data_IF_776016699089
#
_entry.id   IF_776016699089
#
_cell.length_a   1.000
_cell.length_b   1.000
_cell.length_c   1.000
_cell.angle_alpha   90.00
_cell.angle_beta   90.00
_cell.angle_gamma   90.00
#
_symmetry.space_group_name_H-M   'P 1'
#
loop_
_entity.id
_entity.type
_entity.pdbx_description
1 polymer ?
#
# COMPACT_ATOMS: atom_id res chain seq x y z
N UNK A 1 2.21 21.62 16.20
CA UNK A 1 2.26 21.92 15.23
C UNK A 1 2.43 20.35 14.64
N UNK A 2 1.12 19.49 13.44
CA UNK A 2 0.90 18.07 13.51
C UNK A 2 1.46 18.01 11.81
N UNK A 3 3.12 17.15 12.19
CA UNK A 3 3.90 17.25 10.97
C UNK A 3 3.19 16.94 9.84
N UNK A 4 3.28 17.55 8.84
CA UNK A 4 2.66 16.94 7.25
C UNK A 4 3.01 15.99 7.01
N UNK A 5 2.63 15.11 7.35
CA UNK A 5 3.43 13.33 6.73
C UNK A 5 2.95 13.28 5.57
N UNK A 6 3.32 12.73 4.80
CA UNK A 6 3.10 12.48 3.33
C UNK A 6 3.48 10.44 3.32
N UNK A 7 2.78 9.51 2.38
CA UNK A 7 2.99 8.49 2.54
C UNK A 7 2.53 7.99 1.20
N UNK A 8 4.09 7.55 1.04
CA UNK A 8 4.05 7.02 -0.54
C UNK A 8 4.13 5.79 -0.33
N UNK A 9 2.95 5.15 -1.51
CA UNK A 9 3.08 3.87 -1.98
C UNK A 9 3.79 3.67 -3.18
N UNK A 10 4.00 2.24 -3.41
CA UNK A 10 4.47 2.12 -4.50
C UNK A 10 4.33 0.67 -4.78
N UNK A 11 3.45 0.16 -5.82
CA UNK A 11 2.95 -1.10 -6.09
C UNK A 11 3.67 -1.80 -7.00
N UNK A 12 4.26 -2.98 -6.62
CA UNK A 12 4.87 -3.87 -7.41
C UNK A 12 3.58 -5.30 -7.74
N UNK A 13 3.55 -5.70 -9.39
CA UNK A 13 3.26 -6.92 -9.44
C UNK A 13 4.20 -8.21 -9.83
N UNK A 14 4.26 -8.95 -9.40
CA UNK A 14 5.42 -10.30 -9.81
C UNK A 14 4.87 -11.56 -10.09
N UNK A 15 5.64 -12.33 -10.74
CA UNK A 15 5.22 -13.86 -10.07
C UNK A 15 6.27 -14.42 -9.09
N UNK A 16 7.33 -13.76 -8.53
CA UNK A 16 8.28 -13.85 -7.23
C UNK A 16 7.36 -13.96 -6.14
N UNK A 17 7.44 -15.01 -5.52
CA UNK A 17 6.99 -14.87 -4.02
C UNK A 17 7.91 -13.78 -3.17
N UNK A 18 7.66 -14.16 -1.60
CA UNK A 18 8.53 -13.33 -0.70
C UNK A 18 10.33 -13.76 -1.14
N UNK A 19 10.37 -15.02 -0.65
CA UNK A 19 11.62 -15.43 -0.79
C UNK A 19 12.50 -15.14 -1.89
N UNK A 20 12.13 -15.12 -3.02
CA UNK A 20 12.54 -14.84 -4.22
C UNK A 20 12.60 -12.77 -4.49
N UNK A 21 11.39 -12.34 -4.22
CA UNK A 21 10.93 -10.63 -4.28
C UNK A 21 12.11 -10.18 -3.30
N UNK A 22 12.05 -10.34 -2.10
CA UNK A 22 12.09 -9.34 -0.94
C UNK A 22 13.80 -9.43 -1.47
N UNK A 23 14.69 -9.74 -1.42
CA UNK A 23 16.45 -9.62 -1.44
C UNK A 23 16.60 -8.93 -2.49
N UNK A 24 15.70 -8.94 -3.98
CA UNK A 24 15.75 -8.04 -5.24
C UNK A 24 15.24 -6.57 -4.79
N UNK A 25 14.01 -6.51 -3.82
CA UNK A 25 13.59 -5.36 -3.26
C UNK A 25 14.55 -4.63 -2.39
N UNK A 26 15.23 -5.17 -1.76
CA UNK A 26 16.16 -4.68 -0.95
C UNK A 26 17.52 -4.27 -1.24
N UNK A 27 18.41 -4.52 -2.44
CA UNK A 27 18.96 -4.38 -3.51
C UNK A 27 18.61 -2.45 -3.96
N UNK A 28 17.21 -2.34 -4.51
CA UNK A 28 16.42 -1.36 -5.15
C UNK A 28 16.18 -0.94 -3.67
N UNK A 29 15.86 -1.03 -2.83
CA UNK A 29 15.58 0.31 -1.42
C UNK A 29 17.58 0.75 -1.39
N UNK A 30 18.36 -0.07 -1.03
CA UNK A 30 19.99 0.70 -0.24
C UNK A 30 19.86 1.52 -2.09
N UNK A 31 19.48 1.49 -3.35
CA UNK A 31 20.01 2.21 -4.54
C UNK A 31 19.58 3.16 -4.70
N UNK A 32 18.76 3.69 -3.63
CA UNK A 32 18.02 4.99 -3.29
C UNK A 32 18.08 5.84 -2.27
N UNK A 33 19.23 5.64 -1.14
CA UNK A 33 19.88 6.16 -0.31
C UNK A 33 18.71 6.68 0.74
N UNK A 34 17.58 5.84 1.02
CA UNK A 34 16.25 6.26 1.41
C UNK A 34 16.14 5.58 3.02
N UNK A 35 17.13 6.58 4.13
CA UNK A 35 16.98 5.54 5.35
C UNK A 35 15.70 6.32 6.11
N UNK A 36 14.22 5.60 5.36
CA UNK A 36 13.05 6.02 5.67
C UNK A 36 12.75 4.11 6.01
N UNK A 37 11.95 4.42 6.80
CA UNK A 37 11.02 3.52 7.46
C UNK A 37 10.16 2.82 6.58
N UNK A 38 10.45 1.95 5.72
CA UNK A 38 9.54 1.45 4.63
C UNK A 38 8.71 0.29 5.41
N UNK A 39 7.64 0.00 4.85
CA UNK A 39 6.42 -1.43 5.27
C UNK A 39 6.39 -2.05 4.26
N UNK A 40 6.84 -2.86 3.64
CA UNK A 40 6.46 -3.96 2.80
C UNK A 40 5.37 -5.25 3.10
N UNK A 41 4.64 -4.95 1.98
CA UNK A 41 3.40 -5.54 2.25
C UNK A 41 2.73 -6.94 1.26
N UNK A 42 2.77 -7.84 0.89
CA UNK A 42 1.96 -9.13 0.14
C UNK A 42 0.96 -9.19 0.16
N UNK A 43 0.13 -9.39 -0.99
CA UNK A 43 -1.12 -9.92 -1.37
C UNK A 43 -1.13 -11.11 -2.50
N UNK A 44 -1.45 -12.09 -2.53
CA UNK A 44 -1.64 -13.19 -2.87
C UNK A 44 -2.64 -12.69 -3.82
N UNK A 45 -2.07 -12.21 -5.31
CA UNK A 45 -3.11 -12.39 -6.60
C UNK A 45 -3.39 -13.83 -6.89
N UNK A 46 -4.91 -13.95 -7.82
CA UNK A 46 -5.23 -15.62 -8.62
C UNK A 46 -3.57 -15.39 -9.67
N UNK A 47 -3.83 -16.86 -9.86
CA UNK A 47 -2.86 -17.58 -11.28
C UNK A 47 -1.14 -17.50 -10.42
N UNK A 48 -0.68 -17.14 -9.00
CA UNK A 48 0.53 -17.70 -8.93
C UNK A 48 1.24 -15.90 -9.45
N UNK A 49 0.66 -14.86 -9.37
CA UNK A 49 0.46 -13.80 -9.11
C UNK A 49 1.26 -13.33 -7.63
N UNK A 50 1.55 -12.09 -7.51
CA UNK A 50 1.37 -11.33 -6.13
C UNK A 50 1.86 -9.89 -6.50
N UNK A 51 1.00 -8.95 -5.27
CA UNK A 51 0.94 -7.74 -5.48
C UNK A 51 1.63 -7.35 -4.26
N UNK A 52 2.46 -6.44 -4.50
CA UNK A 52 3.64 -6.07 -3.11
C UNK A 52 3.19 -4.10 -2.95
N UNK A 53 2.85 -3.78 -1.92
CA UNK A 53 3.38 -2.68 -1.89
C UNK A 53 4.14 -2.20 -0.47
N UNK A 54 4.87 -1.40 -0.93
CA UNK A 54 5.72 -0.80 -0.52
C UNK A 54 5.33 0.43 0.32
N UNK A 55 5.17 1.00 1.40
CA UNK A 55 4.93 2.24 2.53
C UNK A 55 5.36 3.01 3.25
N UNK A 56 6.06 4.47 2.16
CA UNK A 56 7.28 5.19 2.70
C UNK A 56 6.64 6.20 3.03
N UNK A 57 7.09 6.73 4.95
CA UNK A 57 6.41 7.92 5.50
C UNK A 57 7.49 9.12 5.22
N UNK A 58 7.11 9.80 4.95
CA UNK A 58 8.36 10.77 4.97
C UNK A 58 7.81 12.20 5.52
N UNK A 59 8.88 13.34 6.16
CA UNK A 59 8.33 14.27 6.20
C UNK A 59 8.03 15.35 4.83
N UNK A 60 7.00 16.17 4.76
CA UNK A 60 6.44 16.96 3.30
C UNK A 60 7.79 17.80 2.84
N UNK A 61 8.38 18.27 3.78
CA UNK A 61 9.76 18.97 3.44
C UNK A 61 11.04 18.27 3.00
N UNK A 62 11.25 17.09 3.17
CA UNK A 62 12.19 15.82 2.10
C UNK A 62 11.28 15.27 0.92
N UNK A 63 9.97 15.48 0.85
CA UNK A 63 9.37 15.03 -0.21
C UNK A 63 10.16 15.68 -1.77
N UNK A 64 10.38 14.85 -2.31
CA UNK A 64 10.53 15.32 -3.56
C UNK A 64 10.67 14.62 -4.53
N UNK A 65 9.98 14.96 -5.87
CA UNK A 65 9.88 13.96 -6.96
C UNK A 65 10.88 14.02 -8.41
N UNK A 66 11.39 12.53 -8.49
CA UNK A 66 12.19 12.66 -9.45
C UNK A 66 11.34 11.45 -10.42
N UNK A 67 11.12 11.87 -11.45
CA UNK A 67 10.57 11.26 -12.21
C UNK A 67 11.61 10.75 -13.40
N UNK A 68 12.22 9.64 -13.32
CA UNK A 68 13.38 8.96 -13.82
C UNK A 68 12.53 8.26 -14.86
N UNK A 69 12.04 8.33 -16.17
CA UNK A 69 11.96 6.94 -17.15
C UNK A 69 12.57 6.18 -17.05
N UNK A 70 12.70 5.45 -16.76
CA UNK A 70 13.53 4.10 -16.72
C UNK A 70 13.38 3.76 -18.35
N UNK A 71 14.84 3.81 -19.03
CA UNK A 71 15.11 3.48 -20.05
C UNK A 71 15.04 1.55 -19.87
N UNK A 72 13.91 1.33 -20.94
CA UNK A 72 14.11 0.07 -20.66
C UNK A 72 15.37 -0.77 -21.42
N UNK A 73 16.06 -1.51 -20.34
CA UNK A 73 17.02 -2.63 -20.90
C UNK A 73 16.63 -3.62 -21.72
N UNK A 74 17.00 -4.42 -22.33
CA UNK A 74 17.23 -5.13 -23.50
C UNK A 74 17.46 -6.73 -22.88
N UNK A 75 16.41 -7.44 -23.42
CA UNK A 75 16.40 -9.39 -23.29
C UNK A 75 16.96 -9.96 -22.14
N UNK A 76 16.37 -10.29 -21.00
CA UNK A 76 16.36 -11.03 -20.49
C UNK A 76 15.14 -11.58 -19.98
N UNK A 77 14.60 -12.88 -19.85
CA UNK A 77 13.68 -13.31 -19.33
C UNK A 77 13.64 -13.65 -17.73
N UNK A 78 13.63 -12.04 -17.50
CA UNK A 78 13.81 -11.91 -15.95
C UNK A 78 12.25 -12.00 -15.45
N UNK A 79 11.96 -12.38 -14.29
CA UNK A 79 10.67 -12.61 -13.40
C UNK A 79 9.62 -11.08 -14.00
N UNK A 80 8.62 -10.76 -14.87
CA UNK A 80 8.95 -9.25 -14.92
C UNK A 80 7.85 -8.61 -13.79
N UNK A 81 9.21 -8.26 -12.76
CA UNK A 81 8.30 -6.84 -11.77
C UNK A 81 8.03 -5.80 -12.23
N UNK A 82 6.72 -5.67 -12.42
CA UNK A 82 5.73 -4.43 -12.88
C UNK A 82 5.98 -3.38 -11.50
N UNK A 83 6.68 -2.41 -11.53
CA UNK A 83 6.58 -1.32 -10.66
C UNK A 83 5.46 -0.43 -11.01
N UNK A 84 4.64 0.69 -9.98
CA UNK A 84 3.84 1.43 -10.55
C UNK A 84 3.45 2.27 -9.13
N UNK A 85 3.88 3.68 -9.61
CA UNK A 85 3.74 4.58 -8.38
C UNK A 85 2.44 4.57 -7.91
N UNK A 86 1.87 4.73 -6.86
CA UNK A 86 0.70 4.98 -6.49
C UNK A 86 0.06 6.75 -6.33
N UNK A 87 1.53 7.27 -5.76
CA UNK A 87 1.66 8.58 -5.90
C UNK A 87 1.84 8.91 -4.14
N UNK A 88 1.90 9.93 -3.62
CA UNK A 88 2.51 10.70 -2.41
C UNK A 88 1.00 10.89 -1.67
N UNK A 89 0.30 10.80 -0.49
CA UNK A 89 -0.67 10.65 0.01
C UNK A 89 -0.62 11.35 1.49
N UNK A 90 -1.71 12.20 1.69
CA UNK A 90 -1.92 13.12 2.82
C UNK A 90 -2.73 12.27 3.86
N UNK A 91 -2.32 12.34 5.43
CA UNK A 91 -2.87 11.81 6.49
C UNK A 91 -4.13 12.23 6.67
N UNK A 92 -5.19 11.78 6.18
CA UNK A 92 -6.69 12.01 6.98
C UNK A 92 -6.95 12.00 8.39
N UNK A 93 -6.39 10.33 8.64
CA UNK A 93 -6.92 9.82 9.75
C UNK A 93 -5.94 8.96 9.71
N UNK A 94 -5.50 8.64 11.12
CA UNK A 94 -4.09 7.97 11.75
C UNK A 94 -4.59 6.99 12.80
N UNK A 95 -4.80 5.97 13.09
CA UNK A 95 -5.29 5.30 14.49
C UNK A 95 -4.23 4.30 14.55
N UNK A 96 -3.00 4.08 13.86
CA UNK A 96 -1.75 3.52 14.42
C UNK A 96 -0.50 3.34 13.45
N UNK A 97 0.36 3.69 13.81
CA UNK A 97 1.38 3.79 13.13
C UNK A 97 2.17 2.62 13.02
N UNK A 98 2.10 1.56 13.80
CA UNK A 98 2.63 0.09 13.94
C UNK A 98 2.83 -1.03 12.61
N UNK A 99 3.40 -1.97 12.52
CA UNK A 99 3.08 -3.38 11.78
C UNK A 99 2.21 -3.78 12.10
N UNK A 100 1.51 -4.53 11.76
CA UNK A 100 0.36 -5.71 11.85
C UNK A 100 1.58 -6.32 12.55
N UNK A 101 0.84 -7.34 14.28
CA UNK A 101 0.91 -8.18 14.84
C UNK A 101 0.76 -9.31 14.23
N UNK A 102 1.48 -10.72 14.61
CA UNK A 102 0.93 -11.97 14.10
C UNK A 102 -0.16 -12.81 13.88
N UNK A 103 -1.29 -11.93 14.91
CA UNK A 103 -2.71 -12.63 14.52
C UNK A 103 -3.29 -11.17 13.67
N UNK A 104 -2.32 -10.50 13.30
CA UNK A 104 -3.37 -9.28 12.44
C UNK A 104 -2.85 -9.16 10.76
N UNK A 105 -3.65 -8.63 10.15
CA UNK A 105 -4.10 -8.16 8.27
C UNK A 105 -4.24 -6.95 8.39
N UNK A 106 -3.33 -7.06 7.30
CA UNK A 106 -3.48 -5.37 6.67
C UNK A 106 -4.91 -5.61 5.43
N UNK A 107 -5.71 -5.02 5.93
CA UNK A 107 -6.98 -4.74 4.24
C UNK A 107 -6.40 -3.08 3.68
N UNK A 108 -5.93 -3.40 2.65
CA UNK A 108 -5.98 -2.31 1.80
C UNK A 108 -6.82 -2.37 0.68
N UNK A 109 -7.49 -0.51 0.64
CA UNK A 109 -8.89 -0.48 -0.32
C UNK A 109 -8.57 0.84 -0.87
N UNK A 110 -8.42 0.92 -2.08
CA UNK A 110 -8.00 2.41 -3.16
C UNK A 110 -9.38 2.46 -3.84
N UNK A 111 -9.21 3.86 -3.86
CA UNK A 111 -10.65 4.54 -3.99
C UNK A 111 -10.65 5.80 -5.07
N UNK A 112 -11.21 5.34 -6.76
CA UNK A 112 -10.60 6.82 -7.54
C UNK A 112 -12.04 7.44 -7.30
N UNK A 113 -13.04 7.42 -6.79
CA UNK A 113 -14.24 8.10 -7.05
C UNK A 113 -13.92 9.39 -5.14
N UNK A 114 -13.46 10.64 -5.44
CA UNK A 114 -13.54 11.46 -5.08
C UNK A 114 -15.13 11.77 -3.84
N UNK A 115 -15.88 11.44 -4.32
CA UNK A 115 -17.23 11.71 -3.91
C UNK A 115 -17.66 10.71 -2.67
N UNK A 116 -16.62 9.39 -2.74
CA UNK A 116 -16.95 8.65 -1.91
C UNK A 116 -17.17 9.30 -0.50
N UNK A 117 -18.38 8.05 0.31
CA UNK A 117 -18.59 8.45 1.51
C UNK A 117 -17.88 7.49 2.37
N UNK A 118 -16.50 8.57 3.11
CA UNK A 118 -15.71 7.84 4.11
C UNK A 118 -16.19 7.38 5.21
N UNK A 119 -17.69 7.93 5.63
CA UNK A 119 -18.27 7.08 7.14
C UNK A 119 -18.70 5.95 6.97
N UNK A 120 -19.31 5.73 5.80
CA UNK A 120 -19.48 4.54 5.57
C UNK A 120 -18.30 3.29 5.61
N UNK A 121 -17.39 3.88 5.25
CA UNK A 121 -16.21 2.44 5.53
C UNK A 121 -15.57 2.68 7.11
N UNK A 122 -15.70 3.89 7.83
CA UNK A 122 -15.96 3.99 9.13
C UNK A 122 -16.51 2.72 10.26
N UNK A 123 -17.21 2.56 9.95
CA UNK A 123 -18.45 1.99 10.44
C UNK A 123 -17.90 0.09 10.24
N UNK A 124 -17.16 -0.46 9.49
CA UNK A 124 -16.23 -1.48 9.70
C UNK A 124 -15.28 -1.57 10.33
N UNK A 125 -14.96 -0.61 11.25
CA UNK A 125 -13.88 -0.14 12.30
C UNK A 125 -14.38 -0.47 14.09
N UNK A 126 -16.04 -1.32 14.13
CA UNK A 126 -15.88 -1.56 15.16
C UNK A 126 -14.95 -2.62 16.44
N UNK A 127 -14.17 -3.40 15.71
CA UNK A 127 -13.07 -4.22 16.42
C UNK A 127 -11.83 -3.79 15.78
N UNK A 128 -11.70 -3.11 14.94
CA UNK A 128 -10.21 -2.57 13.96
C UNK A 128 -9.59 -1.10 14.27
N UNK A 129 -8.38 -1.00 13.59
CA UNK A 129 -7.66 0.59 13.21
C UNK A 129 -8.03 0.81 11.97
N UNK A 130 -8.57 1.96 11.49
CA UNK A 130 -8.60 2.50 10.20
C UNK A 130 -7.56 3.97 9.88
N UNK A 131 -7.09 3.79 9.22
CA UNK A 131 -5.80 5.02 8.74
C UNK A 131 -6.41 5.18 7.26
N UNK A 132 -6.62 6.46 7.05
CA UNK A 132 -7.19 7.10 5.79
C UNK A 132 -5.95 7.96 5.41
N UNK A 133 -5.64 7.65 3.97
CA UNK A 133 -4.66 8.45 3.27
C UNK A 133 -5.55 9.48 1.82
N UNK A 134 -5.32 10.53 1.52
CA UNK A 134 -5.53 11.32 1.01
C UNK A 134 -5.07 11.80 0.05
N UNK A 135 -5.08 11.81 -1.63
CA UNK A 135 -3.99 12.04 -2.31
C UNK A 135 -3.54 13.54 -2.09
N UNK A 136 -2.25 13.61 -2.08
CA UNK A 136 -2.04 14.79 -1.94
C UNK A 136 -1.62 15.97 -3.15
N UNK A 137 -1.50 15.51 -4.05
CA UNK A 137 -1.19 16.05 -5.86
C UNK A 137 -2.09 15.25 -6.43
N UNK A 138 -2.09 15.86 -7.72
CA UNK A 138 -2.74 15.59 -8.77
C UNK A 138 -2.76 14.60 -9.47
N UNK A 139 -1.07 13.65 -9.60
CA UNK A 139 -0.54 12.60 -10.13
C UNK A 139 -0.89 11.27 -9.39
N UNK A 140 -1.62 11.13 -8.23
CA UNK A 140 -1.98 10.35 -7.36
C UNK A 140 -2.90 9.03 -7.92
N UNK A 141 -2.19 7.70 -8.21
CA UNK A 141 -3.35 7.02 -8.79
C UNK A 141 -4.99 6.92 -8.29
N UNK A 142 -4.80 6.98 -6.80
CA UNK A 142 -6.54 6.80 -6.08
C UNK A 142 -6.49 8.00 -5.66
N UNK A 143 -7.67 8.82 -5.33
CA UNK A 143 -8.30 9.44 -4.40
C UNK A 143 -8.00 9.38 -3.09
N UNK A 144 -8.05 7.98 -2.53
CA UNK A 144 -8.45 8.00 -1.31
C UNK A 144 -7.39 6.46 -1.17
N UNK A 145 -6.81 5.98 -0.24
CA UNK A 145 -6.34 4.90 0.12
C UNK A 145 -6.27 4.50 1.73
N UNK A 146 -7.16 3.51 1.93
CA UNK A 146 -7.54 3.08 3.08
C UNK A 146 -7.02 1.71 3.34
N UNK A 147 -6.31 1.89 5.25
CA UNK A 147 -5.83 0.57 5.60
C UNK A 147 -6.64 0.21 6.89
N UNK A 148 -7.35 -0.97 6.80
CA UNK A 148 -7.57 -1.73 8.23
C UNK A 148 -6.77 -2.13 8.33
N UNK A 149 -6.76 -2.33 9.69
CA UNK A 149 -5.90 -3.52 10.95
C UNK A 149 -6.96 -4.59 11.53
N UNK A 150 -7.32 -6.03 10.83
CA UNK A 150 -8.02 -6.62 11.04
C UNK A 150 -7.51 -7.77 11.56
N UNK A 151 -8.01 -8.48 12.95
CA UNK A 151 -7.22 -9.81 13.40
C UNK A 151 -7.66 -11.03 11.99
N UNK A 152 -6.84 -11.72 11.56
CA UNK A 152 -6.58 -12.55 10.50
C UNK A 152 -7.83 -13.54 10.42
N UNK A 153 -8.60 -13.18 11.53
CA UNK A 153 -9.43 -14.49 11.50
C UNK A 153 -11.37 -13.48 10.62
N UNK A 154 -10.71 -12.30 10.89
CA UNK A 154 -12.09 -11.77 10.39
C UNK A 154 -11.96 -11.00 8.99
N UNK A 155 -10.72 -10.96 8.01
CA UNK A 155 -9.87 -9.99 7.58
C UNK A 155 -10.23 -10.89 6.15
N UNK A 156 -11.28 -11.74 5.81
CA UNK A 156 -11.86 -12.18 4.58
C UNK A 156 -13.08 -11.62 4.87
N UNK A 157 -14.32 -12.24 5.57
CA UNK A 157 -15.50 -11.22 6.23
C UNK A 157 -15.29 -9.87 5.38
N UNK A 158 -14.67 -9.06 6.46
CA UNK A 158 -14.38 -7.70 6.76
C UNK A 158 -14.61 -7.32 4.92
N UNK A 159 -13.58 -7.88 4.62
CA UNK A 159 -13.02 -7.78 2.64
C UNK A 159 -14.88 -8.36 1.66
N UNK A 160 -15.60 -8.93 2.39
CA UNK A 160 -16.06 -9.33 1.31
C UNK A 160 -17.39 -8.16 1.67
N UNK A 161 -17.63 -7.92 3.58
CA UNK A 161 -18.61 -6.87 3.83
C UNK A 161 -18.68 -5.86 3.21
N UNK A 162 -16.79 -5.17 2.71
CA UNK A 162 -16.60 -4.22 2.24
C UNK A 162 -16.91 -4.20 0.56
N UNK A 163 -16.75 -4.99 0.03
CA UNK A 163 -17.36 -5.48 -1.12
C UNK A 163 -18.74 -5.49 -1.44
N UNK A 164 -19.37 -5.57 -0.43
CA UNK A 164 -21.23 -5.80 -0.96
C UNK A 164 -21.57 -4.15 -0.19
N UNK A 165 -20.92 -3.54 0.65
CA UNK A 165 -21.98 -2.25 0.95
C UNK A 165 -20.81 -1.25 1.01
N UNK A 166 -19.74 -1.12 0.53
CA UNK A 166 -19.31 0.00 -0.10
C UNK A 166 -18.96 -0.19 -1.96
N UNK A 167 -18.66 0.98 -2.13
CA UNK A 167 -17.57 1.23 -3.56
C UNK A 167 -16.27 1.16 -3.63
N UNK A 168 -15.72 0.53 -4.33
CA UNK A 168 -14.00 1.02 -4.37
C UNK A 168 -13.63 0.26 -4.97
N UNK A 169 -11.93 0.32 -6.15
CA UNK A 169 -11.34 0.68 -7.52
C UNK A 169 -11.01 -0.73 -7.08
N UNK A 170 -9.93 -1.08 -6.21
CA UNK A 170 -9.29 -1.69 -5.65
C UNK A 170 -9.34 -2.45 -4.18
N UNK A 171 -9.03 -3.92 -4.17
CA UNK A 171 -8.85 -4.35 -2.17
C UNK A 171 -7.82 -5.82 -2.30
N UNK A 172 -7.49 -5.79 -1.08
CA UNK A 172 -6.83 -6.90 -1.24
C UNK A 172 -6.48 -7.29 0.79
N UNK A 173 -6.77 -8.32 0.63
CA UNK A 173 -5.76 -8.72 2.01
C UNK A 173 -4.27 -8.87 2.36
N UNK A 174 -3.34 -7.74 2.98
CA UNK A 174 -2.21 -7.96 2.78
C UNK A 174 -1.48 -8.16 4.41
N UNK A 175 -0.17 -9.02 4.01
CA UNK A 175 0.42 -9.51 5.38
C UNK A 175 1.81 -8.45 5.35
N UNK A 176 2.81 -8.02 6.09
CA UNK A 176 4.14 -7.41 6.05
C UNK A 176 4.60 -8.17 5.70
N UNK A 177 5.81 -8.41 5.24
CA UNK A 177 7.15 -8.73 4.38
C UNK A 177 7.92 -8.44 5.41
N UNK A 178 8.38 -9.56 6.59
CA UNK A 178 9.73 -9.05 7.11
C UNK A 178 11.10 -10.07 6.35
N UNK A 179 12.14 -9.23 6.04
CA UNK A 179 13.16 -9.83 5.95
C UNK A 179 13.99 -10.22 7.06
#
# INVERSE_FOLDING_TARGET
MKENIIVQFVEFETTLDSEAFIPKWEQYKESIDDNRHVVLQQHVLKNGKFKYISQHKCSSNEFQFAFNKERKASKAREAEIRKRLAGGYSVLQLETIGETKADESKILVFILDARTDLDSFRQFCVHGKLNIYQAYYENCKFTYILEFFVKNEYAADVLQQLRILTSFDEAGIYKECHA
#
